data_IF_010382539350
#
_entry.id   IF_010382539350
#
_cell.length_a   1.000
_cell.length_b   1.000
_cell.length_c   1.000
_cell.angle_alpha   90.00
_cell.angle_beta   90.00
_cell.angle_gamma   90.00
#
_symmetry.space_group_name_H-M   'P 1'
#
loop_
_entity.id
_entity.type
_entity.pdbx_description
1 polymer ?
#
# COMPACT_ATOMS: atom_id res chain seq x y z
N UNK A 1 -18.38 18.40 -3.66
CA UNK A 1 -18.32 18.44 -1.96
C UNK A 1 -19.45 17.13 -1.42
N UNK A 2 -20.63 17.60 -1.78
CA UNK A 2 -21.25 16.30 -1.01
C UNK A 2 -21.49 14.94 -1.45
N UNK A 3 -20.82 14.62 -2.59
CA UNK A 3 -21.20 13.41 -2.98
C UNK A 3 -19.39 12.60 -2.72
N UNK A 4 -18.75 12.89 -2.53
CA UNK A 4 -17.38 12.43 -1.71
C UNK A 4 -17.46 12.20 -0.83
N UNK A 5 -18.69 12.97 0.13
CA UNK A 5 -18.52 12.22 2.11
C UNK A 5 -19.29 11.34 1.68
N UNK A 6 -20.72 11.23 1.35
CA UNK A 6 -21.44 10.08 0.90
C UNK A 6 -20.42 8.91 0.67
N UNK A 7 -19.70 9.17 -0.13
CA UNK A 7 -18.99 8.08 -0.90
C UNK A 7 -18.22 7.63 -0.10
N UNK A 8 -17.19 8.24 0.53
CA UNK A 8 -16.39 7.95 2.14
C UNK A 8 -17.38 7.29 3.23
N UNK A 9 -18.23 7.87 3.35
CA UNK A 9 -18.90 7.34 4.46
C UNK A 9 -19.30 6.05 4.57
N UNK A 10 -20.28 5.46 3.34
CA UNK A 10 -20.33 4.12 2.55
C UNK A 10 -19.16 3.28 2.40
N UNK A 11 -17.76 3.59 2.42
CA UNK A 11 -17.06 3.12 2.07
C UNK A 11 -16.87 2.60 3.77
N UNK A 12 -16.07 3.41 4.48
CA UNK A 12 -16.06 2.88 5.92
C UNK A 12 -17.10 2.17 6.71
N UNK A 13 -18.40 2.52 6.48
CA UNK A 13 -19.56 1.30 6.40
C UNK A 13 -19.30 -0.17 6.25
N UNK A 14 -18.52 -0.14 4.86
CA UNK A 14 -18.45 -1.57 4.36
C UNK A 14 -16.99 -2.39 5.27
N UNK A 15 -15.99 -1.19 5.40
CA UNK A 15 -15.13 -1.92 5.97
C UNK A 15 -15.47 -2.13 7.68
N UNK A 16 -16.08 -1.48 8.46
CA UNK A 16 -16.32 -1.81 9.85
C UNK A 16 -17.21 -3.30 9.53
N UNK A 17 -18.01 -3.16 8.63
CA UNK A 17 -18.61 -5.22 8.58
C UNK A 17 -18.01 -5.68 8.12
N UNK A 18 -16.86 -5.87 7.01
CA UNK A 18 -15.61 -6.72 7.26
C UNK A 18 -15.00 -7.36 8.19
N UNK A 19 -14.88 -6.38 9.35
CA UNK A 19 -14.07 -6.10 10.13
C UNK A 19 -14.95 -6.67 11.06
N UNK A 20 -15.82 -6.50 11.59
CA UNK A 20 -16.76 -7.23 12.35
C UNK A 20 -17.52 -8.74 12.27
N UNK A 21 -17.05 -9.27 10.79
CA UNK A 21 -17.76 -10.56 10.50
C UNK A 21 -16.38 -11.20 10.70
N UNK A 22 -15.08 -10.48 11.35
CA UNK A 22 -14.06 -11.44 12.03
C UNK A 22 -13.47 -11.73 12.98
N UNK A 23 -14.43 -11.95 13.94
CA UNK A 23 -14.42 -12.34 15.64
C UNK A 23 -14.71 -14.21 15.37
N UNK A 24 -13.84 -14.58 15.00
CA UNK A 24 -13.58 -16.22 15.07
C UNK A 24 -12.76 -16.80 15.77
N UNK A 25 -11.05 -15.92 15.69
CA UNK A 25 -9.53 -16.46 16.01
C UNK A 25 -8.95 -15.54 16.75
N UNK A 26 -8.30 -15.79 17.84
CA UNK A 26 -7.22 -15.06 18.42
C UNK A 26 -5.83 -15.29 17.71
N UNK A 27 -6.01 -14.30 16.63
CA UNK A 27 -4.41 -14.57 15.97
C UNK A 27 -4.77 -12.88 14.75
N UNK A 28 -4.08 -12.36 15.10
CA UNK A 28 -3.86 -10.52 14.77
C UNK A 28 -4.76 -9.90 15.35
N UNK A 29 -4.43 -9.11 16.24
CA UNK A 29 -5.31 -7.59 16.80
C UNK A 29 -5.94 -7.56 15.69
N UNK A 30 -7.41 -6.76 15.98
CA UNK A 30 -8.37 -5.91 15.14
C UNK A 30 -7.36 -4.65 14.71
N UNK A 31 -6.68 -4.23 15.88
CA UNK A 31 -5.84 -3.37 15.05
C UNK A 31 -4.62 -3.99 13.86
N UNK A 32 -3.96 -4.57 13.80
CA UNK A 32 -3.45 -5.21 12.77
C UNK A 32 -4.00 -5.61 11.50
N UNK A 33 -5.40 -6.06 11.62
CA UNK A 33 -6.12 -6.27 10.56
C UNK A 33 -6.75 -4.45 9.56
N UNK A 34 -6.66 -3.68 10.69
CA UNK A 34 -6.74 -2.55 10.03
C UNK A 34 -6.17 -1.54 9.47
N UNK A 35 -4.67 -2.08 10.60
CA UNK A 35 -3.44 -1.39 9.50
C UNK A 35 -3.08 -2.27 8.01
N UNK A 36 -3.64 -3.34 8.35
CA UNK A 36 -3.02 -4.59 6.37
C UNK A 36 -4.14 -3.90 5.82
N UNK A 37 -5.72 -3.40 6.40
CA UNK A 37 -6.18 -3.21 5.46
C UNK A 37 -6.32 -1.99 4.71
N UNK A 38 -6.00 -0.78 5.66
CA UNK A 38 -5.31 0.50 4.81
C UNK A 38 -4.19 0.22 3.82
N UNK A 39 -3.34 -0.63 4.27
CA UNK A 39 -2.20 -0.49 3.01
C UNK A 39 -2.61 -1.79 2.16
N UNK A 40 -3.59 -2.45 1.93
CA UNK A 40 -4.14 -3.45 1.01
C UNK A 40 -5.13 -2.35 -0.03
N UNK A 41 -5.65 -0.90 0.88
CA UNK A 41 -6.17 -0.55 0.27
C UNK A 41 -5.32 1.12 -0.45
N UNK A 42 -4.11 1.26 -0.10
CA UNK A 42 -3.07 2.23 -0.36
C UNK A 42 -2.51 1.68 -1.63
N UNK A 43 -2.10 0.10 -1.54
CA UNK A 43 -1.54 -0.47 -2.68
C UNK A 43 -0.76 -0.02 -4.08
N UNK A 44 -2.31 0.27 -4.70
CA UNK A 44 -2.28 0.73 -5.61
C UNK A 44 -1.31 1.75 -5.85
N UNK A 45 -1.57 2.82 -5.25
CA UNK A 45 -0.69 4.65 -4.74
C UNK A 45 0.28 4.11 -4.59
N UNK A 46 0.88 2.81 -3.62
CA UNK A 46 2.21 2.64 -3.76
C UNK A 46 2.65 1.88 -5.06
N UNK A 47 1.73 1.10 -5.45
CA UNK A 47 2.70 0.49 -6.65
C UNK A 47 2.79 1.48 -7.62
N UNK A 48 1.97 1.94 -8.41
CA UNK A 48 1.84 3.61 -8.80
C UNK A 48 3.28 4.46 -8.67
N UNK A 49 4.03 4.80 -7.11
CA UNK A 49 4.70 5.81 -6.98
C UNK A 49 6.09 4.85 -7.13
N UNK A 50 6.09 3.07 -6.96
CA UNK A 50 7.55 2.60 -7.03
C UNK A 50 7.57 2.36 -8.60
N UNK A 51 6.70 2.38 -9.40
CA UNK A 51 6.48 2.59 -10.86
C UNK A 51 7.17 3.90 -11.07
N UNK A 52 6.31 5.00 -11.17
CA UNK A 52 6.62 6.13 -11.50
C UNK A 52 8.02 6.50 -11.26
N UNK A 53 8.60 6.27 -9.97
CA UNK A 53 10.17 6.56 -9.71
C UNK A 53 11.16 5.73 -10.37
N UNK A 54 10.74 4.30 -11.13
CA UNK A 54 11.65 3.27 -11.77
C UNK A 54 11.79 3.85 -13.38
N UNK A 55 10.38 4.56 -13.66
CA UNK A 55 10.38 5.23 -14.90
C UNK A 55 11.08 6.49 -15.21
N UNK A 56 11.44 7.26 -13.75
CA UNK A 56 12.60 8.39 -13.63
C UNK A 56 13.70 8.14 -13.25
N UNK A 57 14.40 6.63 -12.84
CA UNK A 57 15.34 6.35 -11.82
C UNK A 57 16.71 7.25 -12.33
N UNK A 58 16.55 7.06 -14.36
CA UNK A 58 18.03 8.21 -14.74
C UNK A 58 17.69 9.84 -14.21
N UNK A 59 16.73 10.32 -14.10
CA UNK A 59 16.52 11.80 -14.74
C UNK A 59 16.94 11.93 -12.65
N UNK A 60 16.39 11.07 -11.96
CA UNK A 60 17.12 11.20 -10.35
C UNK A 60 18.37 10.67 -10.02
N UNK A 61 18.75 10.11 -10.91
CA UNK A 61 20.27 9.65 -10.83
C UNK A 61 21.31 10.82 -11.52
N UNK A 62 21.00 11.56 -12.68
CA UNK A 62 21.65 12.38 -13.08
C UNK A 62 22.18 13.88 -12.16
N UNK A 63 21.05 13.74 -11.51
CA UNK A 63 20.39 15.13 -10.26
C UNK A 63 20.69 14.61 -9.73
N UNK A 64 21.66 13.44 -8.91
CA UNK A 64 22.46 13.39 -8.17
C UNK A 64 24.00 13.30 -8.36
N UNK A 65 24.22 13.19 -9.43
CA UNK A 65 25.67 13.17 -10.16
C UNK A 65 25.99 14.86 -10.35
N UNK A 66 25.33 15.60 -10.65
CA UNK A 66 25.52 17.07 -11.18
C UNK A 66 25.23 17.29 -9.55
N UNK A 67 24.22 17.24 -8.95
CA UNK A 67 24.65 17.39 -7.35
C UNK A 67 26.13 17.46 -6.90
N UNK A 68 26.59 16.15 -6.99
CA UNK A 68 27.78 15.72 -6.21
C UNK A 68 29.03 16.82 -7.46
N UNK A 69 28.81 17.00 -8.47
CA UNK A 69 29.35 17.29 -9.19
C UNK A 69 29.92 18.94 -8.85
N UNK A 70 28.71 19.44 -8.47
CA UNK A 70 28.87 20.72 -8.49
C UNK A 70 29.87 21.33 -7.28
N UNK A 71 29.40 20.64 -5.92
CA UNK A 71 30.20 20.40 -4.28
C UNK A 71 31.67 20.59 -4.93
N UNK A 72 31.98 19.63 -5.47
CA UNK A 72 33.28 19.53 -6.11
C UNK A 72 34.44 20.73 -6.68
N UNK A 73 33.41 21.50 -7.17
CA UNK A 73 33.68 22.60 -7.97
C UNK A 73 33.79 24.00 -7.15
N UNK A 74 33.43 23.88 -5.99
CA UNK A 74 33.73 25.06 -5.10
C UNK A 74 32.60 26.30 -4.55
N UNK A 75 32.92 26.87 -3.62
CA UNK A 75 31.39 27.50 -3.45
C UNK A 75 30.73 28.75 -4.00
N UNK A 76 31.53 29.17 -4.82
CA UNK A 76 31.07 30.39 -5.13
C UNK A 76 30.02 31.55 -5.94
N UNK A 77 29.26 30.00 -6.12
CA UNK A 77 28.08 30.38 -7.40
C UNK A 77 26.69 30.09 -6.32
N UNK A 78 25.95 31.40 -6.50
CA UNK A 78 24.57 31.22 -5.75
C UNK A 78 23.63 29.62 -6.78
N UNK A 79 24.48 28.95 -7.82
CA UNK A 79 24.23 28.05 -8.58
C UNK A 79 24.15 26.43 -7.17
N UNK A 80 25.15 26.56 -6.30
CA UNK A 80 25.55 25.47 -5.58
C UNK A 80 24.50 25.01 -4.36
N UNK A 81 23.43 25.86 -3.85
CA UNK A 81 22.77 25.94 -3.21
C UNK A 81 21.03 25.19 -4.15
N UNK A 82 21.09 25.91 -5.33
CA UNK A 82 19.91 25.66 -6.20
C UNK A 82 19.95 23.61 -6.59
N UNK A 83 21.47 23.15 -6.89
CA UNK A 83 21.71 21.81 -6.92
C UNK A 83 21.86 21.07 -5.97
N UNK A 84 22.48 21.59 -4.66
CA UNK A 84 22.64 21.15 -3.25
C UNK A 84 20.78 20.40 -3.20
N UNK A 85 19.89 21.26 -3.58
CA UNK A 85 18.49 21.24 -2.76
C UNK A 85 18.06 20.37 -3.56
N UNK A 86 18.20 20.16 -4.84
CA UNK A 86 17.19 19.40 -5.87
C UNK A 86 18.67 17.93 -5.80
N UNK A 87 19.69 17.75 -5.35
CA UNK A 87 20.31 16.51 -4.89
C UNK A 87 19.83 15.68 -3.52
N UNK A 88 19.21 17.10 -2.55
CA UNK A 88 18.73 16.09 -1.57
C UNK A 88 17.39 15.89 -1.86
N UNK A 89 16.69 16.55 -2.71
CA UNK A 89 14.84 16.12 -2.93
C UNK A 89 15.22 14.72 -3.70
N UNK A 90 16.25 14.23 -4.67
CA UNK A 90 16.57 13.43 -5.52
C UNK A 90 17.07 12.04 -4.66
N UNK A 91 17.50 12.57 -3.88
CA UNK A 91 18.43 11.33 -2.30
C UNK A 91 17.46 11.29 -1.88
N UNK A 92 16.11 12.00 -1.42
CA UNK A 92 14.78 11.54 -0.69
C UNK A 92 13.85 10.77 -1.08
N UNK A 93 13.72 11.01 -2.48
CA UNK A 93 12.50 10.39 -3.61
C UNK A 93 13.10 9.06 -4.10
N UNK A 94 14.74 9.03 -3.71
CA UNK A 94 14.74 7.05 -4.05
C UNK A 94 14.92 6.72 -2.72
N UNK A 95 15.15 7.25 -1.84
CA UNK A 95 14.95 6.65 -0.33
C UNK A 95 13.25 6.08 -0.06
N UNK A 96 12.62 7.14 -0.18
CA UNK A 96 11.29 6.84 0.32
C UNK A 96 10.69 5.73 -1.18
N UNK A 97 11.46 6.08 -2.17
CA UNK A 97 10.71 4.91 -3.36
C UNK A 97 11.24 3.43 -2.97
N UNK A 98 12.38 3.08 -2.70
CA UNK A 98 13.01 2.13 -1.85
C UNK A 98 12.42 1.15 -0.90
N UNK A 99 11.54 2.63 0.42
CA UNK A 99 11.34 1.70 1.41
C UNK A 99 9.58 1.19 0.84
N UNK A 100 8.55 2.15 0.22
CA UNK A 100 7.98 1.56 -0.90
C UNK A 100 7.99 0.21 -1.74
N UNK A 101 9.00 0.20 -2.53
CA UNK A 101 9.64 -1.01 -2.90
C UNK A 101 9.33 -2.37 -2.35
N UNK A 102 10.43 -2.33 -0.80
CA UNK A 102 10.05 -2.99 0.31
C UNK A 102 8.76 -3.86 0.36
N UNK A 103 8.13 -2.80 0.97
CA UNK A 103 6.67 -2.86 1.83
C UNK A 103 6.06 -3.18 0.44
N UNK A 104 5.80 -3.13 -0.58
CA UNK A 104 4.89 -3.90 -1.94
C UNK A 104 5.55 -5.38 -2.37
N UNK A 105 6.89 -5.64 -1.86
CA UNK A 105 7.52 -6.80 -1.82
C UNK A 105 6.95 -7.77 -0.76
N UNK A 106 6.62 -7.09 0.05
CA UNK A 106 5.89 -7.47 1.42
C UNK A 106 5.04 -8.15 1.53
N UNK A 107 3.85 -6.85 0.79
CA UNK A 107 2.47 -7.58 0.68
C UNK A 107 2.04 -8.61 -0.45
N UNK A 108 3.16 -8.53 -1.83
CA UNK A 108 2.58 -9.50 -2.84
C UNK A 108 3.76 -11.13 -2.33
N UNK A 109 4.58 -10.91 -1.13
CA UNK A 109 4.78 -11.98 -1.00
C UNK A 109 3.55 -12.88 0.09
N UNK A 110 2.82 -11.71 1.17
CA UNK A 110 2.03 -12.35 2.26
C UNK A 110 0.70 -12.61 1.26
N UNK A 111 0.43 -11.61 0.20
CA UNK A 111 -0.78 -12.72 -0.68
C UNK A 111 -0.31 -13.94 -1.22
N UNK A 112 1.02 -14.34 -1.75
CA UNK A 112 1.33 -15.35 -2.24
C UNK A 112 0.93 -16.34 -1.69
N UNK A 113 1.35 -16.44 -0.08
CA UNK A 113 1.49 -17.32 1.03
C UNK A 113 -0.41 -17.68 1.61
N UNK A 114 -1.37 -17.03 0.86
CA UNK A 114 -2.84 -17.53 1.16
C UNK A 114 -2.94 -18.39 0.95
N UNK A 115 -3.09 -20.43 1.51
CA UNK A 115 -2.96 -21.17 1.31
C UNK A 115 -4.59 -21.55 -0.23
N UNK A 116 -5.67 -20.66 0.08
CA UNK A 116 -6.97 -20.91 -0.59
C UNK A 116 -6.79 -20.13 -1.53
N UNK A 117 -7.35 -20.59 -2.81
CA UNK A 117 -6.65 -19.30 -4.15
C UNK A 117 -7.57 -18.88 -4.02
N UNK A 118 -9.30 -19.42 -4.02
CA UNK A 118 -10.46 -18.36 -3.96
C UNK A 118 -10.20 -16.81 -3.30
N UNK A 119 -9.61 -17.54 -2.02
CA UNK A 119 -9.38 -16.51 -0.85
C UNK A 119 -8.38 -15.40 -1.36
N UNK A 120 -7.81 -15.96 -1.97
CA UNK A 120 -6.39 -15.36 -3.02
C UNK A 120 -6.69 -13.72 -4.06
N UNK A 121 -7.79 -15.18 -4.55
CA UNK A 121 -8.24 -14.53 -5.74
C UNK A 121 -9.44 -13.27 -5.68
N UNK A 122 -9.83 -13.19 -4.71
CA UNK A 122 -11.16 -12.31 -4.13
C UNK A 122 -9.93 -10.71 -3.14
N UNK A 123 -8.97 -11.28 -2.67
CA UNK A 123 -7.82 -10.31 -2.59
C UNK A 123 -7.26 -9.59 -3.53
N UNK A 124 -6.50 -10.19 -4.15
CA UNK A 124 -5.99 -9.82 -5.89
C UNK A 124 -6.91 -8.86 -6.49
N UNK A 125 -8.24 -9.40 -6.84
CA UNK A 125 -9.09 -8.60 -7.71
C UNK A 125 -9.24 -7.76 -6.65
N UNK A 126 -9.51 -7.09 -5.70
CA UNK A 126 -10.26 -5.89 -5.15
C UNK A 126 -9.23 -4.85 -5.01
N UNK A 127 -8.07 -5.24 -4.58
CA UNK A 127 -6.87 -5.03 -3.84
C UNK A 127 -5.73 -4.66 -4.98
N UNK A 128 -5.28 -5.35 -5.69
CA UNK A 128 -3.85 -5.72 -6.51
C UNK A 128 -4.64 -5.06 -7.74
N UNK A 129 -5.75 -5.77 -8.39
CA UNK A 129 -6.35 -5.37 -9.81
C UNK A 129 -6.84 -3.56 -9.35
N UNK A 130 -7.54 -3.43 -8.58
CA UNK A 130 -8.13 -2.25 -7.97
C UNK A 130 -9.40 -1.93 -8.49
N UNK A 131 -10.48 -3.59 -8.76
CA UNK A 131 -11.60 -3.94 -9.16
C UNK A 131 -12.69 -2.72 -7.90
N UNK A 132 -14.02 -2.44 -8.22
CA UNK A 132 -15.04 -2.28 -7.09
C UNK A 132 -15.28 -3.74 -6.44
N UNK A 133 -16.11 -3.40 -5.92
CA UNK A 133 -16.78 -4.71 -5.06
C UNK A 133 -17.49 -5.36 -5.78
N UNK A 134 -18.42 -4.42 -6.47
CA UNK A 134 -19.25 -5.08 -7.43
C UNK A 134 -18.83 -5.83 -8.75
N UNK A 135 -17.72 -5.52 -9.32
CA UNK A 135 -16.75 -5.97 -10.31
C UNK A 135 -16.38 -7.82 -9.71
N UNK A 136 -15.63 -7.32 -8.74
CA UNK A 136 -15.09 -8.36 -7.65
C UNK A 136 -15.90 -9.26 -7.40
N UNK A 137 -17.37 -9.46 -7.30
CA UNK A 137 -18.46 -10.61 -7.15
C UNK A 137 -18.38 -10.94 -8.55
N UNK A 138 -18.74 -10.00 -9.22
CA UNK A 138 -19.13 -10.05 -10.89
C UNK A 138 -17.89 -11.20 -11.25
N UNK A 139 -16.77 -10.95 -11.19
CA UNK A 139 -15.12 -11.77 -12.06
C UNK A 139 -15.05 -13.19 -10.75
N UNK A 140 -15.78 -12.76 -10.37
CA UNK A 140 -15.90 -14.59 -8.90
C UNK A 140 -16.92 -15.32 -9.63
N UNK A 141 -17.61 -14.67 -10.04
CA UNK A 141 -18.80 -15.78 -10.74
C UNK A 141 -19.94 -16.12 -9.76
N UNK A 142 -19.83 -15.03 -8.32
CA UNK A 142 -20.50 -15.30 -7.16
C UNK A 142 -22.35 -14.57 -7.59
N UNK A 143 -23.26 -15.53 -8.03
CA UNK A 143 -24.57 -15.41 -8.34
C UNK A 143 -25.56 -14.69 -6.91
N UNK A 144 -24.67 -13.91 -6.54
CA UNK A 144 -25.29 -12.60 -5.76
C UNK A 144 -25.59 -12.84 -4.10
N UNK A 145 -24.64 -14.09 -3.74
CA UNK A 145 -24.38 -13.59 -2.22
C UNK A 145 -22.62 -13.09 -1.78
N UNK A 146 -23.12 -11.83 -2.08
CA UNK A 146 -21.79 -10.83 -1.54
C UNK A 146 -21.19 -11.23 -0.15
N UNK A 147 -21.86 -11.94 0.83
CA UNK A 147 -21.38 -12.08 2.45
C UNK A 147 -20.51 -13.48 2.02
N UNK A 148 -20.70 -14.10 0.61
CA UNK A 148 -19.05 -15.17 0.62
C UNK A 148 -18.01 -14.50 0.16
N UNK A 149 -17.75 -12.89 -0.81
CA UNK A 149 -17.05 -12.45 -1.19
C UNK A 149 -16.00 -11.78 -0.51
N UNK A 150 -17.41 -11.25 0.84
CA UNK A 150 -16.71 -10.49 1.98
C UNK A 150 -15.70 -11.78 2.97
N UNK A 151 -16.87 -12.60 3.30
CA UNK A 151 -15.88 -13.41 4.21
C UNK A 151 -14.69 -13.93 3.39
N UNK A 152 -14.31 -13.78 2.46
CA UNK A 152 -13.38 -14.54 1.48
C UNK A 152 -12.07 -13.27 1.63
N UNK A 153 -12.29 -11.78 1.58
CA UNK A 153 -11.49 -10.59 1.70
C UNK A 153 -11.56 -10.73 3.24
N UNK A 154 -11.98 -10.97 4.21
CA UNK A 154 -12.01 -11.00 5.59
C UNK A 154 -10.82 -11.67 5.80
N UNK A 155 -10.99 -13.48 5.58
CA UNK A 155 -9.76 -14.21 5.63
C UNK A 155 -8.72 -14.09 4.89
N UNK A 156 -8.72 -13.29 3.67
CA UNK A 156 -7.63 -12.79 3.14
C UNK A 156 -6.52 -11.62 4.09
N UNK A 157 -7.42 -11.19 4.49
CA UNK A 157 -7.50 -9.92 5.29
C UNK A 157 -6.38 -10.31 6.66
N UNK A 158 -7.01 -11.08 7.04
CA UNK A 158 -6.32 -12.00 8.49
C UNK A 158 -5.27 -12.60 8.09
N UNK A 159 -5.49 -13.66 7.11
CA UNK A 159 -3.70 -14.66 6.38
C UNK A 159 -3.14 -13.22 6.32
N UNK A 160 -2.75 -12.45 5.69
CA UNK A 160 -1.71 -11.10 5.55
C UNK A 160 -1.66 -10.56 6.25
N UNK A 161 -2.62 -10.26 7.26
CA UNK A 161 -1.93 -9.22 8.63
C UNK A 161 -1.19 -10.67 9.40
N UNK A 162 -1.35 -11.83 9.92
CA UNK A 162 -0.76 -12.63 10.58
C UNK A 162 0.99 -12.88 10.11
N UNK A 163 1.12 -13.01 8.40
CA UNK A 163 2.01 -13.06 8.14
C UNK A 163 2.92 -11.63 7.97
N UNK A 164 2.65 -10.52 7.66
CA UNK A 164 3.37 -9.02 7.81
C UNK A 164 3.43 -8.74 9.77
N UNK A 165 2.40 -8.95 10.39
CA UNK A 165 3.08 -9.08 11.72
C UNK A 165 3.95 -10.31 12.60
N UNK A 166 4.18 -11.11 11.74
CA UNK A 166 5.49 -12.14 11.86
C UNK A 166 6.48 -11.54 11.36
N UNK A 167 7.04 -10.87 10.28
CA UNK A 167 7.73 -9.88 9.60
C UNK A 167 8.48 -8.91 10.43
N UNK A 168 7.27 -8.35 10.90
CA UNK A 168 7.68 -6.84 11.60
C UNK A 168 7.12 -5.69 10.94
N UNK A 169 6.67 -6.06 9.27
CA UNK A 169 6.33 -5.14 9.01
C UNK A 169 5.09 -4.08 9.30
N UNK A 170 3.88 -4.42 10.25
CA UNK A 170 3.27 -3.82 10.92
C UNK A 170 4.15 -3.00 12.18
N UNK A 171 4.67 -3.63 12.65
CA UNK A 171 5.29 -2.57 13.73
C UNK A 171 6.11 -1.19 13.44
N UNK A 172 6.55 -1.26 12.28
CA UNK A 172 7.31 -0.39 11.92
C UNK A 172 6.91 1.18 10.71
N UNK A 173 5.34 0.29 10.93
CA UNK A 173 4.50 2.04 10.44
C UNK A 173 3.64 2.70 11.78
N UNK A 174 4.40 3.86 11.75
CA UNK A 174 3.80 4.67 12.90
C UNK A 174 2.36 4.66 12.72
N UNK A 175 1.69 4.58 13.86
CA UNK A 175 0.47 4.90 14.28
C UNK A 175 -0.24 5.79 14.23
N UNK A 176 0.35 6.81 13.11
CA UNK A 176 -0.48 8.17 13.08
C UNK A 176 -1.99 8.24 13.44
N UNK A 177 -2.31 8.26 14.89
CA UNK A 177 -3.43 8.64 15.33
C UNK A 177 -4.84 8.85 14.22
N UNK A 178 -5.33 7.35 15.04
CA UNK A 178 -7.32 7.54 14.57
C UNK A 178 -7.67 8.21 15.87
N UNK A 179 -7.50 9.95 15.27
CA UNK A 179 -8.38 10.81 16.21
C UNK A 179 -9.99 10.42 15.15
#
# INVERSE_FOLDING_TARGET
MQIESKKREAEKKEDERILSQLELFPAAAKEDMRKTLRLLKDYIDIRNRVEDYRDHEEDIRAAIQEGETARRLGPEDLYANKTANAMIVAMNQKAAAEELAVLKKSIDRAINLIRSDEVKQAVTLRYIKGYSYSDTCRFMHYDGKSSTVDRRIGKGIASIAGTLKLWGVLDMMPTHECG
#
